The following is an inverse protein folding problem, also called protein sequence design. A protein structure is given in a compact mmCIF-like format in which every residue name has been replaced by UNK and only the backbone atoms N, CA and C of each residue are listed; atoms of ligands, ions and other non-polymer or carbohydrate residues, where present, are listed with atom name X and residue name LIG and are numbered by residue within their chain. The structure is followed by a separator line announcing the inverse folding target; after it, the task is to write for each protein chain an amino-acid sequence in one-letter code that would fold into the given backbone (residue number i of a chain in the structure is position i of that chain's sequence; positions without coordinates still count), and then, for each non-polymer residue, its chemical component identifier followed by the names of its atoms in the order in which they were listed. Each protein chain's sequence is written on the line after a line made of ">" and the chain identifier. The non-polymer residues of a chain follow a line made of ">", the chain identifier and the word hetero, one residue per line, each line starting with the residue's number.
data_IF_305841122989
#
_entry.id   IF_305841122989
#
_cell.length_a   1.000
_cell.length_b   1.000
_cell.length_c   1.000
_cell.angle_alpha   90.00
_cell.angle_beta   90.00
_cell.angle_gamma   90.00
#
_symmetry.space_group_name_H-M   'P 1'
#
loop_
_entity.id
_entity.type
_entity.pdbx_description
1 polymer ?
#
# COMPACT_ATOMS: atom_id res chain seq x y z
N UNK A 1 -13.92 12.21 -42.61
CA UNK A 1 -12.58 11.24 -43.14
C UNK A 1 -12.45 10.32 -41.54
N UNK A 2 -13.13 9.11 -41.83
CA UNK A 2 -12.27 8.24 -40.78
C UNK A 2 -11.42 7.60 -41.18
N UNK A 3 -10.40 6.90 -40.23
CA UNK A 3 -9.17 5.90 -40.48
C UNK A 3 -10.10 4.69 -40.16
N UNK A 4 -9.64 4.10 -41.08
CA UNK A 4 -9.46 2.26 -40.52
C UNK A 4 -8.98 1.71 -39.26
N UNK A 5 -9.64 0.86 -38.97
CA UNK A 5 -9.00 -0.02 -37.49
C UNK A 5 -7.67 -0.39 -37.66
N UNK A 6 -7.49 -0.87 -39.26
CA UNK A 6 -6.10 -1.43 -40.09
C UNK A 6 -5.02 -0.40 -39.52
N UNK A 7 -5.22 0.83 -40.55
CA UNK A 7 -4.94 2.27 -40.61
C UNK A 7 -4.16 2.82 -39.07
N UNK A 8 -4.91 2.60 -38.29
CA UNK A 8 -4.82 3.45 -37.09
C UNK A 8 -3.95 2.42 -36.33
N UNK A 9 -4.33 0.98 -36.50
CA UNK A 9 -3.24 -0.15 -35.98
C UNK A 9 -1.72 0.05 -36.51
N UNK A 10 -1.51 0.00 -37.29
CA UNK A 10 -0.34 0.57 -38.21
C UNK A 10 0.05 1.46 -38.01
N UNK A 11 -0.27 2.95 -37.71
CA UNK A 11 0.18 4.01 -37.54
C UNK A 11 0.63 3.79 -35.98
N UNK A 12 0.35 3.30 -35.25
CA UNK A 12 0.67 3.46 -33.83
C UNK A 12 1.16 1.99 -33.08
N UNK A 13 1.84 0.99 -34.07
CA UNK A 13 2.46 -0.11 -33.90
C UNK A 13 1.44 -1.10 -33.07
N UNK A 14 0.30 -0.83 -32.52
CA UNK A 14 -0.44 -1.90 -32.16
C UNK A 14 -1.41 -2.89 -32.97
N UNK A 15 -1.84 -4.10 -31.84
CA UNK A 15 -2.71 -5.10 -32.63
C UNK A 15 -3.98 -4.34 -33.07
N UNK A 16 -4.64 -4.57 -33.93
CA UNK A 16 -6.30 -4.26 -34.62
C UNK A 16 -7.38 -4.47 -33.49
N UNK A 17 -6.51 -5.49 -32.34
CA UNK A 17 -7.66 -6.21 -31.39
C UNK A 17 -7.38 -4.91 -30.27
N UNK A 18 -6.27 -4.44 -30.20
CA UNK A 18 -6.62 -3.69 -29.21
C UNK A 18 -6.66 -2.33 -29.36
N UNK A 19 -7.17 -1.78 -30.88
CA UNK A 19 -7.46 -0.65 -31.43
C UNK A 19 -9.14 -0.74 -31.19
N UNK A 20 -9.60 -1.90 -31.96
CA UNK A 20 -10.68 -2.54 -31.50
C UNK A 20 -11.56 -1.91 -30.48
N UNK A 21 -10.92 -2.65 -29.31
CA UNK A 21 -11.21 -2.99 -28.14
C UNK A 21 -11.09 -1.13 -27.64
N UNK A 22 -10.30 -0.45 -27.38
CA UNK A 22 -10.50 0.92 -27.15
C UNK A 22 -11.07 2.24 -28.00
N UNK A 23 -11.29 1.40 -29.38
CA UNK A 23 -12.42 2.52 -29.72
C UNK A 23 -13.75 2.12 -29.45
N UNK A 24 -13.83 0.79 -29.41
CA UNK A 24 -15.38 0.39 -28.31
C UNK A 24 -15.27 0.98 -27.15
N UNK A 25 -14.78 1.11 -26.32
CA UNK A 25 -14.56 1.55 -24.89
C UNK A 25 -14.58 3.01 -25.09
N UNK A 26 -14.00 3.55 -26.02
CA UNK A 26 -14.54 5.13 -26.00
C UNK A 26 -15.82 5.25 -26.81
N UNK A 27 -16.02 5.07 -27.46
CA UNK A 27 -17.23 4.83 -27.98
C UNK A 27 -19.24 4.84 -27.11
N UNK A 28 -18.38 3.59 -26.27
CA UNK A 28 -19.48 3.55 -25.58
C UNK A 28 -19.61 4.19 -24.29
N UNK A 29 -18.40 4.84 -23.58
CA UNK A 29 -18.24 5.73 -21.90
C UNK A 29 -17.74 6.93 -22.36
N UNK A 30 -17.11 7.47 -23.84
CA UNK A 30 -16.59 8.75 -24.07
C UNK A 30 -15.43 8.95 -23.50
N UNK A 31 -14.99 7.98 -22.12
CA UNK A 31 -13.53 8.08 -21.71
C UNK A 31 -12.33 7.33 -22.39
N UNK A 32 -11.10 8.22 -22.46
CA UNK A 32 -9.99 7.61 -23.37
C UNK A 32 -8.76 7.19 -22.15
N UNK A 33 -9.43 7.12 -20.91
CA UNK A 33 -8.62 6.44 -20.01
C UNK A 33 -9.19 5.30 -19.18
N UNK A 34 -8.31 4.21 -19.13
CA UNK A 34 -8.86 3.24 -18.36
C UNK A 34 -8.49 3.09 -16.83
N UNK A 35 -9.20 4.37 -16.14
CA UNK A 35 -8.61 4.46 -13.96
C UNK A 35 -8.96 2.80 -13.83
N UNK A 36 -8.40 2.20 -13.31
CA UNK A 36 -8.94 0.77 -12.34
C UNK A 36 -8.61 1.48 -11.17
N UNK A 37 -9.84 2.22 -11.05
CA UNK A 37 -10.53 2.85 -9.40
C UNK A 37 -9.78 1.89 -7.81
N UNK A 38 -9.77 0.52 -8.27
CA UNK A 38 -10.69 -0.39 -7.12
C UNK A 38 -9.69 -2.05 -7.85
N UNK A 39 -8.57 -2.25 -8.75
CA UNK A 39 -8.14 -3.00 -8.74
C UNK A 39 -6.86 -3.46 -8.00
N UNK A 40 -6.64 -4.79 -7.59
CA UNK A 40 -5.39 -5.78 -7.03
C UNK A 40 -6.06 -6.10 -5.58
N UNK A 41 -4.89 -6.78 -4.82
CA UNK A 41 -5.51 -7.20 -3.34
C UNK A 41 -5.74 -6.05 -2.35
N UNK A 42 -7.03 -6.66 -1.88
CA UNK A 42 -7.13 -5.60 -0.48
C UNK A 42 -6.21 -6.16 0.32
N UNK A 43 -6.10 -5.26 1.06
CA UNK A 43 -5.34 -4.73 2.54
C UNK A 43 -5.79 -5.94 3.42
N UNK A 44 -4.94 -6.86 4.39
CA UNK A 44 -5.20 -7.62 5.38
C UNK A 44 -5.77 -7.05 6.69
N UNK A 45 -5.00 -5.57 6.54
CA UNK A 45 -5.54 -5.11 8.34
C UNK A 45 -6.66 -3.86 7.75
N UNK A 46 -7.25 -3.46 8.67
CA UNK A 46 -8.72 -2.99 8.53
C UNK A 46 -8.07 -1.44 9.15
N UNK A 47 -9.37 -0.36 9.19
CA UNK A 47 -9.04 0.71 10.08
C UNK A 47 -9.54 0.47 11.06
N UNK A 48 -10.17 -0.51 11.64
CA UNK A 48 -10.36 -0.77 12.95
C UNK A 48 -9.01 -1.75 13.55
N UNK A 49 -8.38 -2.57 12.74
CA UNK A 49 -7.11 -3.01 12.94
C UNK A 49 -6.18 -2.02 13.75
N UNK A 50 -6.11 -1.05 12.45
CA UNK A 50 -5.00 0.38 12.55
C UNK A 50 -5.37 0.98 14.46
N UNK A 51 -6.66 1.11 13.97
CA UNK A 51 -6.83 1.96 15.91
C UNK A 51 -7.06 0.87 17.06
N UNK A 52 -6.83 -0.53 16.55
CA UNK A 52 -6.34 -1.35 18.17
C UNK A 52 -4.89 -1.59 18.24
N UNK A 53 -4.57 -1.93 16.65
CA UNK A 53 -2.84 -1.50 16.53
C UNK A 53 -1.83 -0.21 17.23
N UNK A 54 -2.12 0.99 16.90
CA UNK A 54 -2.12 2.33 17.97
C UNK A 54 -2.75 2.19 19.43
N UNK A 55 -3.25 2.05 19.70
CA UNK A 55 -4.20 1.55 21.53
C UNK A 55 -2.80 0.20 21.69
N UNK A 56 -2.46 -0.50 21.38
CA UNK A 56 -1.54 -1.59 21.85
C UNK A 56 -0.04 -0.47 22.13
N UNK A 57 0.27 0.18 20.70
CA UNK A 57 1.43 0.82 20.67
C UNK A 57 1.60 2.21 21.89
N UNK A 58 0.46 2.81 21.75
CA UNK A 58 0.34 3.57 22.75
C UNK A 58 0.32 3.33 24.39
N UNK A 59 0.11 2.00 24.52
CA UNK A 59 -0.12 1.43 25.75
C UNK A 59 1.40 1.16 26.49
N UNK A 60 2.41 0.22 25.93
CA UNK A 60 3.79 -0.01 25.89
C UNK A 60 4.87 0.83 24.64
N UNK A 61 4.82 2.20 24.72
CA UNK A 61 5.78 2.20 23.70
C UNK A 61 7.43 2.11 23.71
N UNK A 62 7.93 1.35 24.52
CA UNK A 62 8.97 0.19 24.40
C UNK A 62 9.06 -1.16 24.14
N UNK A 63 8.06 -1.80 23.63
CA UNK A 63 7.29 -2.96 22.95
C UNK A 63 8.08 -2.60 21.73
N UNK A 64 8.95 -4.33 21.54
CA UNK A 64 9.85 -4.63 20.19
C UNK A 64 8.28 -5.20 19.42
N UNK A 65 8.87 -4.98 18.47
CA UNK A 65 8.01 -5.81 16.81
C UNK A 65 7.00 -6.93 17.23
N UNK A 66 7.93 -8.07 17.87
CA UNK A 66 7.70 -9.15 18.02
C UNK A 66 6.67 -9.02 18.54
N UNK A 67 6.74 -8.48 20.05
CA UNK A 67 5.73 -8.25 21.36
C UNK A 67 4.68 -7.59 20.91
N UNK A 68 4.41 -6.83 20.37
CA UNK A 68 3.64 -6.38 19.21
C UNK A 68 2.80 -6.93 18.64
N UNK A 69 3.22 -7.85 17.78
CA UNK A 69 2.86 -9.10 16.95
C UNK A 69 1.81 -9.92 17.66
N UNK A 70 2.41 -10.39 18.86
CA UNK A 70 1.68 -11.30 19.41
C UNK A 70 0.68 -10.65 20.25
N UNK A 71 0.64 -9.40 20.69
CA UNK A 71 -0.46 -8.53 21.50
C UNK A 71 -1.53 -8.67 20.13
N UNK A 72 -0.72 -8.37 19.70
CA UNK A 72 -1.76 -7.66 18.56
C UNK A 72 -2.77 -9.55 17.91
N UNK A 73 -1.71 -10.68 17.59
CA UNK A 73 -2.76 -11.91 17.15
C UNK A 73 -3.46 -12.90 18.48
N UNK A 74 -2.88 -12.34 19.59
CA UNK A 74 -3.59 -12.74 20.78
C UNK A 74 -5.06 -12.77 20.49
N UNK A 75 -5.67 -11.55 19.81
CA UNK A 75 -7.45 -11.62 19.86
C UNK A 75 -7.30 -11.18 18.56
N UNK A 76 -6.96 -11.69 17.64
CA UNK A 76 -7.54 -11.96 16.31
C UNK A 76 -7.93 -12.96 15.85
N UNK A 77 -8.77 -13.24 15.34
CA UNK A 77 -9.00 -14.38 14.54
C UNK A 77 -8.51 -14.67 13.37
N UNK A 78 -7.60 -13.48 12.55
CA UNK A 78 -6.48 -13.92 11.66
C UNK A 78 -5.52 -13.33 12.02
N UNK A 79 -4.23 -14.33 12.14
CA UNK A 79 -2.85 -13.96 12.45
C UNK A 79 -2.23 -13.22 11.37
N UNK A 80 -1.46 -12.07 11.56
CA UNK A 80 -1.19 -10.79 10.79
C UNK A 80 0.30 -11.11 10.76
N UNK A 81 1.07 -11.32 9.80
CA UNK A 81 2.24 -11.47 9.92
C UNK A 81 3.25 -10.38 10.93
N UNK A 82 4.56 -10.37 11.01
CA UNK A 82 5.25 -9.07 11.84
C UNK A 82 5.58 -8.13 10.78
N UNK A 83 5.94 -8.67 9.94
CA UNK A 83 6.39 -7.54 8.38
C UNK A 83 5.20 -6.63 8.18
N UNK A 84 3.65 -7.34 8.19
CA UNK A 84 2.59 -6.35 7.64
C UNK A 84 2.06 -5.90 8.52
N UNK A 85 2.49 -6.06 10.18
CA UNK A 85 2.48 -5.22 11.43
C UNK A 85 3.23 -4.33 11.20
N UNK A 86 4.83 -4.02 11.14
CA UNK A 86 5.78 -2.80 10.95
C UNK A 86 5.47 -1.95 9.93
N UNK A 87 4.76 -2.80 8.42
CA UNK A 87 4.46 -1.79 7.67
C UNK A 87 3.71 -0.70 7.89
N UNK A 88 2.35 -1.57 8.52
CA UNK A 88 1.15 -0.38 8.90
C UNK A 88 1.81 0.34 9.88
N UNK A 89 2.50 0.22 11.07
CA UNK A 89 3.31 0.79 12.22
C UNK A 89 3.73 2.30 11.34
N UNK A 90 4.73 1.57 9.87
CA UNK A 90 5.17 2.67 9.60
C UNK A 90 4.27 3.53 8.72
N UNK A 91 3.30 3.15 7.92
CA UNK A 91 2.45 4.38 6.79
C UNK A 91 1.20 4.78 7.90
N UNK A 92 0.99 4.38 9.39
CA UNK A 92 0.85 5.15 10.52
C UNK A 92 1.26 6.55 11.00
N UNK A 93 2.94 6.38 10.73
CA UNK A 93 3.44 7.56 10.64
C UNK A 93 4.42 7.43 12.29
N UNK A 94 4.41 6.21 12.92
CA UNK A 94 5.07 5.62 13.89
C UNK A 94 6.20 5.04 13.31
N UNK A 95 7.53 5.72 13.89
CA UNK A 95 9.08 5.60 14.40
C UNK A 95 9.54 5.02 15.27
N UNK A 96 10.66 4.82 15.17
CA UNK A 96 11.83 3.87 16.56
C UNK A 96 11.94 5.10 17.19
N UNK A 97 12.39 5.43 18.33
CA UNK A 97 12.65 6.64 19.16
C UNK A 97 14.14 6.51 19.15
N UNK A 98 14.70 7.93 18.87
CA UNK A 98 15.71 8.19 19.23
C UNK A 98 16.15 8.76 20.06
N UNK A 99 17.71 8.36 20.62
CA UNK A 99 17.83 9.00 21.83
C UNK A 99 18.36 10.02 22.11
N UNK A 100 18.22 11.39 22.67
CA UNK A 100 18.04 12.45 22.31
C UNK A 100 19.47 12.95 22.90
N UNK A 101 20.46 12.04 23.91
CA UNK A 101 21.64 12.22 24.29
C UNK A 101 22.58 11.12 24.00
N UNK A 102 23.19 10.98 22.98
CA UNK A 102 24.48 10.02 23.00
C UNK A 102 25.40 9.83 23.92
N UNK A 103 25.83 9.01 24.63
CA UNK A 103 27.04 9.34 25.46
C UNK A 103 28.27 10.05 25.09
N UNK A 104 29.33 10.28 25.40
CA UNK A 104 30.81 10.79 24.86
C UNK A 104 31.56 10.17 24.36
N UNK A 105 31.61 9.62 23.65
CA UNK A 105 32.86 8.20 23.32
C UNK A 105 33.76 8.70 23.37
N UNK A 106 34.50 10.19 23.75
CA UNK A 106 36.00 10.24 24.26
C UNK A 106 35.84 11.18 25.38
N UNK A 107 36.51 11.12 26.31
CA UNK A 107 36.99 11.78 27.59
C UNK A 107 37.52 13.02 27.44
N UNK A 108 36.88 14.14 28.05
CA UNK A 108 37.28 15.47 28.11
C UNK A 108 38.71 15.48 29.10
N UNK A 109 39.77 15.79 28.81
CA UNK A 109 40.67 16.49 29.16
C UNK A 109 40.50 17.25 30.33
#
# INVERSE_FOLDING_TARGET
>A
MGHSISEVAMKFGFSRTTISRVYREYRESGKTSNLRHRCGRKKIMQERDQRRLARIIKRDRRATLPQIAADFNAGATTSVSVRTIQRNIIDMGFRSRRPTRVPLMTARY
#
